data_IF_314276276708
#
_entry.id   IF_314276276708
#
_cell.length_a   1.000
_cell.length_b   1.000
_cell.length_c   1.000
_cell.angle_alpha   90.00
_cell.angle_beta   90.00
_cell.angle_gamma   90.00
#
_symmetry.space_group_name_H-M   'P 1'
#
loop_
_entity.id
_entity.type
_entity.pdbx_description
1 polymer ?
#
# COMPACT_ATOMS: atom_id res chain seq x y z
N UNK A 1 23.92 -11.32 10.72
CA UNK A 1 24.08 -10.49 10.59
C UNK A 1 23.59 -10.46 8.93
N UNK A 2 23.90 -11.05 7.93
CA UNK A 2 23.33 -11.40 6.48
C UNK A 2 22.16 -11.67 6.10
N UNK A 3 21.19 -11.98 7.12
CA UNK A 3 19.88 -12.73 6.99
C UNK A 3 18.74 -11.14 7.44
N UNK A 4 19.66 -10.58 8.71
CA UNK A 4 18.63 -9.13 8.35
C UNK A 4 19.00 -7.85 7.33
N UNK A 5 19.91 -8.24 6.39
CA UNK A 5 20.08 -7.05 5.37
C UNK A 5 19.20 -7.64 4.30
N UNK A 6 18.79 -9.20 3.70
CA UNK A 6 18.40 -9.86 2.89
C UNK A 6 16.80 -8.90 2.71
N UNK A 7 15.97 -9.14 4.22
CA UNK A 7 14.71 -8.86 4.74
C UNK A 7 14.47 -7.08 4.14
N UNK A 8 15.53 -6.62 4.60
CA UNK A 8 15.39 -4.99 4.25
C UNK A 8 15.44 -4.73 3.03
N UNK A 9 16.40 -5.09 2.39
CA UNK A 9 15.97 -4.80 0.80
C UNK A 9 15.22 -5.47 0.31
N UNK A 10 14.32 -6.37 0.37
CA UNK A 10 13.04 -6.96 0.13
C UNK A 10 12.00 -6.14 0.18
N UNK A 11 12.22 -5.51 1.72
CA UNK A 11 11.26 -4.38 1.95
C UNK A 11 10.82 -3.19 0.92
N UNK A 12 12.51 -3.07 0.66
CA UNK A 12 12.95 -1.40 -0.12
C UNK A 12 12.23 -2.07 -1.60
N UNK A 13 13.00 -3.25 -2.05
CA UNK A 13 12.22 -3.67 -3.61
C UNK A 13 10.97 -3.80 -4.04
N UNK A 14 10.23 -4.29 -2.98
CA UNK A 14 9.03 -4.57 -2.88
C UNK A 14 7.95 -3.02 -3.04
N UNK A 15 8.08 -2.77 -1.83
CA UNK A 15 7.82 -1.43 -1.65
C UNK A 15 8.41 -0.26 -3.17
N UNK A 16 9.32 -0.50 -3.52
CA UNK A 16 9.69 -0.16 -4.82
C UNK A 16 8.67 -0.19 -5.87
N UNK A 17 8.45 -2.03 -6.06
CA UNK A 17 7.56 -2.38 -7.19
C UNK A 17 6.46 -2.25 -7.24
N UNK A 18 5.88 -2.06 -6.29
CA UNK A 18 4.54 -1.42 -5.19
C UNK A 18 3.99 -0.30 -5.87
N UNK A 19 4.81 0.81 -5.17
CA UNK A 19 4.53 2.26 -6.07
C UNK A 19 4.88 2.47 -7.21
N UNK A 20 6.00 1.91 -7.79
CA UNK A 20 6.32 1.92 -9.37
C UNK A 20 5.06 1.32 -10.52
N UNK A 21 4.39 0.61 -10.10
CA UNK A 21 3.46 -0.16 -10.71
C UNK A 21 1.83 0.93 -10.53
N UNK A 22 1.94 1.24 -9.42
CA UNK A 22 0.68 2.39 -8.63
C UNK A 22 1.02 3.72 -9.80
N UNK A 23 1.94 3.87 -9.71
CA UNK A 23 2.03 5.70 -10.26
C UNK A 23 2.30 4.97 -11.61
N UNK A 24 2.92 3.92 -12.66
CA UNK A 24 3.40 4.29 -13.60
C UNK A 24 1.89 4.04 -14.73
N UNK A 25 1.56 2.32 -14.18
CA UNK A 25 0.22 2.39 -14.47
C UNK A 25 -0.93 3.25 -14.81
N UNK A 26 -1.13 4.45 -13.48
CA UNK A 26 -2.01 5.36 -13.31
C UNK A 26 -2.09 6.33 -14.58
N UNK A 27 -0.18 6.45 -14.85
CA UNK A 27 0.12 7.17 -15.31
C UNK A 27 -0.10 6.61 -17.54
N UNK A 28 0.19 5.30 -17.81
CA UNK A 28 0.29 4.67 -18.96
C UNK A 28 -1.71 4.53 -19.05
N UNK A 29 -2.72 4.40 -18.29
CA UNK A 29 -4.06 4.19 -18.20
C UNK A 29 -4.44 5.63 -18.29
N UNK A 30 -4.09 6.57 -17.90
CA UNK A 30 -4.93 7.97 -18.35
C UNK A 30 -4.64 8.53 -19.85
N UNK A 31 -3.36 8.28 -19.91
CA UNK A 31 -2.83 8.61 -21.37
C UNK A 31 -3.38 7.82 -22.47
N UNK A 32 -4.03 6.12 -22.26
CA UNK A 32 -4.76 5.59 -22.95
C UNK A 32 -5.77 5.47 -22.99
N UNK A 33 -6.61 6.15 -21.99
CA UNK A 33 -8.03 6.14 -21.44
C UNK A 33 -8.91 7.18 -22.53
N UNK A 34 -8.36 8.19 -23.02
CA UNK A 34 -9.03 9.47 -23.46
C UNK A 34 -9.88 10.04 -23.03
N UNK A 35 -9.45 9.75 -22.26
CA UNK A 35 -10.46 10.81 -20.40
C UNK A 35 -11.31 10.05 -20.02
N UNK A 36 -11.93 8.85 -20.20
CA UNK A 36 -12.63 7.35 -19.57
C UNK A 36 -11.40 7.34 -17.82
N UNK A 37 -12.36 7.99 -17.16
CA UNK A 37 -11.87 7.72 -16.03
C UNK A 37 -11.57 6.80 -14.75
N UNK A 38 -12.94 6.03 -15.47
CA UNK A 38 -13.75 4.43 -15.67
C UNK A 38 -12.44 3.30 -16.29
N UNK A 39 -11.83 3.11 -17.54
CA UNK A 39 -10.99 2.64 -17.83
C UNK A 39 -9.64 3.16 -17.50
N UNK A 40 -9.38 4.07 -16.70
CA UNK A 40 -8.20 4.65 -16.20
C UNK A 40 -7.94 3.95 -14.67
N UNK A 41 -8.81 4.22 -14.15
CA UNK A 41 -8.93 3.23 -12.62
C UNK A 41 -8.93 1.58 -12.93
N UNK A 42 -9.25 1.30 -13.93
CA UNK A 42 -9.74 -0.28 -14.38
C UNK A 42 -8.25 -0.92 -14.74
N UNK A 43 -7.38 -0.10 -15.65
CA UNK A 43 -5.79 -0.63 -15.73
C UNK A 43 -4.91 -0.10 -14.73
N UNK A 44 -5.37 0.63 -13.89
CA UNK A 44 -4.08 0.80 -12.70
C UNK A 44 -4.80 -0.35 -11.58
N UNK A 45 -6.30 -0.86 -11.37
CA UNK A 45 -6.77 -1.65 -10.95
C UNK A 45 -5.93 -3.08 -10.88
N UNK A 46 -5.95 -3.47 -12.23
CA UNK A 46 -5.68 -4.45 -12.69
C UNK A 46 -3.86 -4.97 -12.16
N UNK A 47 -3.20 -3.79 -12.72
CA UNK A 47 -1.69 -3.91 -12.87
C UNK A 47 -1.71 -3.64 -11.08
N UNK A 48 -2.15 -3.04 -10.22
CA UNK A 48 -1.69 -2.97 -8.74
C UNK A 48 -2.20 -4.40 -8.09
N UNK A 49 -3.36 -4.97 -8.72
CA UNK A 49 -3.61 -6.71 -7.67
C UNK A 49 -2.63 -7.51 -8.67
N UNK A 50 -2.49 -7.49 -9.80
CA UNK A 50 -1.29 -8.42 -10.49
C UNK A 50 0.35 -8.01 -9.41
N UNK A 51 0.57 -7.10 -9.71
CA UNK A 51 1.93 -7.05 -8.50
C UNK A 51 1.77 -7.06 -7.60
N UNK A 52 0.97 -6.63 -6.53
CA UNK A 52 0.83 -7.40 -5.21
C UNK A 52 0.84 -8.85 -4.99
N UNK A 53 -0.19 -9.64 -6.12
CA UNK A 53 0.37 -10.64 -5.68
C UNK A 53 1.62 -11.74 -6.12
N UNK A 54 2.37 -10.91 -6.82
CA UNK A 54 3.32 -11.33 -7.72
C UNK A 54 4.38 -11.26 -6.45
N UNK A 55 4.44 -9.58 -5.42
CA UNK A 55 5.10 -9.17 -4.72
C UNK A 55 5.08 -10.11 -3.36
N UNK A 56 4.05 -10.37 -2.90
CA UNK A 56 3.64 -11.31 -1.87
C UNK A 56 3.81 -12.61 -1.69
N UNK A 57 3.70 -13.26 -3.26
CA UNK A 57 4.43 -14.72 -3.41
C UNK A 57 5.37 -14.95 -3.80
N UNK A 58 6.31 -14.03 -3.81
CA UNK A 58 7.61 -13.93 -4.00
C UNK A 58 8.51 -13.86 -2.97
N UNK A 59 7.59 -13.02 -1.99
CA UNK A 59 8.80 -12.44 -0.55
C UNK A 59 8.53 -12.85 0.34
N UNK A 60 7.23 -13.22 0.87
CA UNK A 60 6.40 -13.73 1.74
C UNK A 60 6.93 -14.19 2.74
N UNK A 61 8.00 -15.40 2.60
CA UNK A 61 9.38 -16.55 2.75
C UNK A 61 10.38 -15.29 3.60
N UNK A 62 10.64 -14.31 2.70
CA UNK A 62 11.61 -14.12 3.29
C UNK A 62 11.45 -12.41 4.11
N UNK A 63 10.98 -11.90 3.95
CA UNK A 63 10.72 -10.58 4.47
C UNK A 63 9.24 -10.99 5.90
N UNK A 64 8.34 -11.45 5.45
CA UNK A 64 6.60 -11.28 5.28
C UNK A 64 5.99 -10.42 4.52
N UNK A 65 6.75 -9.71 3.05
CA UNK A 65 6.18 -8.90 2.26
C UNK A 65 5.38 -7.93 2.79
N UNK A 66 5.89 -7.29 3.63
CA UNK A 66 5.02 -5.98 4.64
C UNK A 66 4.56 -4.85 3.43
N UNK A 67 5.85 -4.37 2.54
CA UNK A 67 5.69 -4.00 2.04
C UNK A 67 4.70 -2.19 1.76
N UNK A 68 4.47 -1.97 3.72
CA UNK A 68 3.52 -1.14 4.15
C UNK A 68 3.55 -1.21 5.79
N UNK A 69 4.04 0.34 5.62
CA UNK A 69 3.96 0.64 7.37
C UNK A 69 3.19 0.56 8.38
N UNK A 70 1.84 0.70 7.96
CA UNK A 70 0.79 0.37 8.98
C UNK A 70 0.73 -1.34 9.20
N UNK A 71 0.87 -2.23 8.09
CA UNK A 71 1.33 -3.16 8.02
C UNK A 71 2.29 -4.32 9.41
N UNK A 72 3.44 -3.43 9.24
CA UNK A 72 4.92 -3.58 9.87
C UNK A 72 4.14 -3.06 11.50
N UNK A 73 3.54 -2.02 11.69
CA UNK A 73 2.68 -1.56 12.66
C UNK A 73 2.01 -2.44 13.43
N UNK A 74 0.96 -2.88 12.74
CA UNK A 74 -0.05 -4.71 13.54
C UNK A 74 1.07 -5.08 14.11
N UNK A 75 2.47 -6.22 13.08
CA UNK A 75 3.08 -6.62 13.16
C UNK A 75 4.21 -6.72 14.61
N UNK A 76 4.52 -5.19 14.74
CA UNK A 76 5.04 -4.85 15.99
C UNK A 76 4.41 -4.73 17.57
N UNK A 77 2.97 -4.45 17.26
CA UNK A 77 2.17 -4.49 18.58
C UNK A 77 2.03 -5.62 18.66
N UNK A 78 1.98 -6.90 17.66
CA UNK A 78 1.60 -8.71 17.86
C UNK A 78 3.17 -8.70 18.09
N UNK A 79 3.82 -7.96 18.75
CA UNK A 79 5.58 -8.58 19.31
C UNK A 79 6.19 -9.04 18.17
N UNK A 80 5.84 -9.52 16.75
CA UNK A 80 6.50 -10.47 15.61
C UNK A 80 7.68 -9.67 15.47
N UNK A 81 7.68 -8.19 15.19
CA UNK A 81 8.74 -7.61 15.20
C UNK A 81 9.24 -7.08 16.21
N UNK A 82 10.51 -6.78 16.39
CA UNK A 82 11.20 -5.56 17.46
C UNK A 82 11.04 -4.28 16.95
N UNK A 83 11.16 -3.12 18.11
CA UNK A 83 10.45 -1.74 17.26
C UNK A 83 12.31 -1.83 16.78
N UNK A 84 13.47 -2.17 16.48
CA UNK A 84 14.57 -2.13 15.95
C UNK A 84 14.60 -2.56 14.58
N UNK A 85 14.03 -3.75 14.20
CA UNK A 85 13.20 -4.04 12.73
C UNK A 85 11.93 -3.40 12.58
N UNK A 86 11.18 -2.93 13.26
CA UNK A 86 9.89 -2.00 12.60
C UNK A 86 10.26 -1.18 12.37
N UNK A 87 11.00 -0.17 12.74
CA UNK A 87 11.73 0.96 12.24
C UNK A 87 12.78 1.03 11.54
N UNK A 88 13.30 0.00 10.87
CA UNK A 88 14.05 -0.05 9.51
C UNK A 88 13.09 -0.59 8.48
N UNK A 89 12.41 -1.44 8.87
CA UNK A 89 11.20 -1.77 7.71
C UNK A 89 10.43 -0.29 7.22
N UNK A 90 9.67 0.40 8.29
CA UNK A 90 9.30 2.02 7.57
C UNK A 90 10.23 2.60 7.03
N UNK A 91 11.37 2.98 7.61
CA UNK A 91 12.32 3.69 6.60
C UNK A 91 12.99 3.02 5.27
N UNK A 92 13.06 1.39 4.99
CA UNK A 92 13.23 1.03 3.77
C UNK A 92 11.70 0.85 2.45
N UNK A 93 10.53 1.06 3.47
CA UNK A 93 9.32 1.18 2.64
C UNK A 93 9.57 2.26 2.28
N UNK A 94 9.54 3.54 3.19
CA UNK A 94 9.48 5.26 2.48
C UNK A 94 10.95 5.14 1.61
N UNK A 95 11.74 4.80 1.86
CA UNK A 95 12.93 4.53 0.35
C UNK A 95 12.90 4.36 -0.54
N UNK A 96 11.75 2.94 -0.51
CA UNK A 96 11.72 2.05 -1.91
C UNK A 96 10.45 3.00 -2.86
N UNK A 97 9.26 3.59 -1.59
CA UNK A 97 8.34 4.27 -2.25
C UNK A 97 9.08 5.61 -2.94
N UNK A 98 9.42 6.57 -2.27
CA UNK A 98 10.09 7.61 -2.88
C UNK A 98 11.19 7.15 -3.83
N UNK A 99 12.01 6.11 -4.26
CA UNK A 99 12.91 6.26 -5.22
C UNK A 99 11.80 5.29 -6.47
N UNK A 100 11.08 5.10 -6.29
CA UNK A 100 10.07 4.71 -7.29
C UNK A 100 9.48 6.06 -8.07
N UNK A 101 8.99 7.04 -7.49
CA UNK A 101 8.50 7.94 -7.89
C UNK A 101 9.62 8.63 -8.86
N UNK A 102 11.13 9.04 -8.75
CA UNK A 102 12.18 9.49 -9.24
C UNK A 102 12.18 8.45 -10.83
N UNK A 103 12.19 7.21 -10.52
CA UNK A 103 12.42 5.80 -11.74
C UNK A 103 11.35 6.30 -12.64
N UNK A 104 10.07 6.39 -11.74
CA UNK A 104 8.82 6.04 -12.82
C UNK A 104 8.69 7.48 -13.78
N UNK A 105 8.97 8.81 -12.87
CA UNK A 105 8.80 9.77 -13.93
C UNK A 105 10.06 10.09 -14.83
N UNK A 106 11.51 9.50 -14.63
CA UNK A 106 12.17 9.54 -15.65
C UNK A 106 11.90 9.07 -16.93
N UNK A 107 11.33 7.79 -16.56
CA UNK A 107 11.07 6.82 -18.09
C UNK A 107 9.42 7.01 -18.66
N UNK A 108 8.78 7.79 -18.00
CA UNK A 108 7.57 8.59 -18.37
C UNK A 108 7.87 10.16 -18.91
N UNK A 109 8.56 10.94 -18.79
CA UNK A 109 9.11 11.98 -19.22
C UNK A 109 8.52 13.01 -18.47
N UNK A 110 8.18 12.41 -16.82
CA UNK A 110 8.20 13.71 -16.30
C UNK A 110 8.90 14.33 -15.59
N UNK A 111 8.62 15.77 -14.78
CA UNK A 111 9.15 16.05 -13.99
C UNK A 111 9.62 15.20 -12.59
N UNK A 112 10.86 15.26 -12.17
CA UNK A 112 11.12 13.77 -11.41
C UNK A 112 10.77 13.94 -10.12
N UNK A 113 10.34 15.12 -9.34
CA UNK A 113 9.74 15.85 -8.34
C UNK A 113 8.95 16.55 -8.48
N UNK A 114 7.72 16.32 -8.18
CA UNK A 114 6.38 17.28 -8.33
C UNK A 114 5.98 17.19 -7.12
N UNK A 115 5.20 18.50 -6.55
CA UNK A 115 3.82 18.60 -5.78
C UNK A 115 2.39 18.37 -6.29
N UNK A 116 2.02 17.25 -6.06
CA UNK A 116 0.66 17.07 -6.64
C UNK A 116 -0.24 18.34 -5.91
N UNK A 117 -1.47 18.48 -6.97
CA UNK A 117 -2.46 19.58 -6.76
C UNK A 117 -3.67 18.57 -6.55
N UNK A 118 -3.60 17.02 -6.88
CA UNK A 118 -4.96 16.32 -6.92
C UNK A 118 -5.38 16.23 -5.13
N UNK A 119 -6.64 16.85 -4.99
CA UNK A 119 -7.07 17.49 -4.09
C UNK A 119 -7.90 16.29 -3.96
N UNK A 120 -7.82 15.31 -3.17
CA UNK A 120 -8.55 14.01 -2.58
C UNK A 120 -10.16 14.39 -1.38
N UNK A 121 -9.65 15.22 -1.09
CA UNK A 121 -11.24 16.04 0.10
C UNK A 121 -10.31 15.38 1.54
N UNK A 122 -11.12 15.46 2.37
CA UNK A 122 -10.72 15.87 4.28
C UNK A 122 -11.76 14.69 4.28
N UNK A 123 -12.75 15.14 5.27
CA UNK A 123 -13.49 13.85 6.13
C UNK A 123 -13.91 12.35 5.93
N UNK A 124 -14.35 12.59 4.79
CA UNK A 124 -15.08 11.83 3.95
C UNK A 124 -14.00 10.20 3.74
N UNK A 125 -12.70 11.16 3.11
CA UNK A 125 -11.72 10.32 2.85
C UNK A 125 -11.06 9.34 3.98
N UNK A 126 -11.23 10.25 5.30
CA UNK A 126 -10.58 9.49 6.21
C UNK A 126 -11.32 8.51 6.64
N UNK A 127 -12.91 8.63 6.73
CA UNK A 127 -13.44 7.24 6.71
C UNK A 127 -13.02 5.98 5.72
N UNK A 128 -13.24 6.24 4.53
CA UNK A 128 -12.61 5.75 3.12
C UNK A 128 -11.47 4.89 3.73
N UNK A 129 -10.61 5.53 4.28
CA UNK A 129 -9.46 5.23 4.34
C UNK A 129 -9.25 4.14 5.50
N UNK A 130 -10.28 4.20 6.77
CA UNK A 130 -10.62 3.34 7.72
C UNK A 130 -11.02 2.06 7.45
N UNK A 131 -11.83 2.38 6.67
CA UNK A 131 -12.98 0.82 6.05
C UNK A 131 -11.63 0.10 4.71
N UNK A 132 -10.97 0.73 4.21
CA UNK A 132 -9.60 0.15 3.47
C UNK A 132 -9.04 -0.65 4.17
N UNK A 133 -8.69 0.15 4.85
CA UNK A 133 -7.26 -0.45 5.96
C UNK A 133 -7.39 -1.60 7.23
N UNK A 134 -8.75 -1.43 7.64
CA UNK A 134 -9.75 -2.14 8.13
C UNK A 134 -10.00 -3.63 7.29
N UNK A 135 -10.49 -3.18 6.34
CA UNK A 135 -10.77 -4.72 5.51
C UNK A 135 -9.50 -5.39 4.80
N UNK A 136 -8.04 -4.68 4.44
CA UNK A 136 -6.92 -5.01 4.18
C UNK A 136 -6.11 -6.32 5.34
N UNK A 137 -6.38 -5.34 6.44
CA UNK A 137 -5.43 -6.02 7.61
C UNK A 137 -6.34 -6.82 8.00
N UNK A 138 -7.41 -7.03 7.72
CA UNK A 138 -8.70 -7.90 8.44
C UNK A 138 -8.55 -9.35 7.45
N UNK A 139 -8.30 -8.95 5.88
CA UNK A 139 -7.99 -9.76 5.50
C UNK A 139 -6.54 -10.82 5.15
N UNK A 140 -5.69 -9.61 5.75
CA UNK A 140 -4.25 -10.09 6.07
C UNK A 140 -4.08 -11.18 7.32
N UNK A 141 -4.63 -10.71 8.24
CA UNK A 141 -4.78 -11.31 9.60
C UNK A 141 -5.50 -12.62 10.07
N UNK A 142 -6.49 -12.98 9.17
CA UNK A 142 -7.01 -14.19 9.06
C UNK A 142 -6.45 -14.52 8.14
N UNK A 143 -6.65 -14.72 6.91
CA UNK A 143 -6.05 -15.55 6.07
C UNK A 143 -4.97 -15.46 6.19
N UNK A 144 -3.79 -15.06 6.81
CA UNK A 144 -2.47 -15.67 7.38
C UNK A 144 -2.45 -16.49 8.10
N UNK A 145 -3.90 -16.70 9.31
CA UNK A 145 -4.40 -17.34 10.42
C UNK A 145 -4.64 -18.97 9.74
N UNK A 146 -6.02 -18.95 8.89
CA UNK A 146 -6.51 -19.96 8.69
C UNK A 146 -6.27 -20.58 7.23
N UNK A 147 -5.57 -19.73 6.33
CA UNK A 147 -5.28 -20.27 4.78
C UNK A 147 -4.45 -19.73 4.46
N UNK A 148 -3.13 -19.96 5.08
CA UNK A 148 -1.75 -19.14 4.54
C UNK A 148 -1.00 -19.10 3.58
N UNK A 149 -1.76 -20.21 2.43
CA UNK A 149 -1.30 -20.33 1.44
C UNK A 149 -2.20 -19.10 -0.03
N UNK A 150 -3.13 -18.67 0.55
CA UNK A 150 -4.03 -17.48 -0.35
C UNK A 150 -3.58 -16.31 0.28
N UNK A 151 -2.83 -16.13 1.18
CA UNK A 151 -2.71 -14.62 1.56
C UNK A 151 -2.33 -13.82 0.68
N UNK A 152 -1.52 -14.34 -0.79
CA UNK A 152 -1.08 -13.10 -1.71
C UNK A 152 -2.32 -13.43 -2.93
N UNK A 153 -3.12 -14.11 -3.05
CA UNK A 153 -4.75 -13.91 -3.85
C UNK A 153 -5.24 -12.75 -3.03
N UNK A 154 -5.75 -13.55 -2.13
CA UNK A 154 -6.87 -12.41 -0.59
C UNK A 154 -6.75 -11.08 -0.84
N UNK A 155 -5.15 -10.54 -0.73
CA UNK A 155 -4.59 -9.38 -0.70
C UNK A 155 -4.72 -8.63 -2.21
N UNK A 156 -4.41 -9.04 -2.66
CA UNK A 156 -4.42 -8.79 -4.16
C UNK A 156 -6.01 -8.09 -4.73
N UNK A 157 -6.48 -9.26 -4.52
CA UNK A 157 -7.95 -9.57 -4.54
C UNK A 157 -8.94 -7.99 -4.01
N UNK A 158 -8.48 -8.00 -2.59
CA UNK A 158 -9.26 -7.09 -1.46
C UNK A 158 -8.49 -5.70 -2.20
N UNK A 159 -7.31 -5.44 -2.49
CA UNK A 159 -6.87 -4.06 -3.04
C UNK A 159 -7.75 -3.92 -4.43
N UNK A 160 -7.84 -5.10 -5.32
CA UNK A 160 -8.38 -4.93 -6.89
C UNK A 160 -9.88 -4.15 -6.47
N UNK A 161 -10.35 -4.74 -5.34
CA UNK A 161 -11.89 -4.20 -4.72
C UNK A 161 -12.15 -3.33 -4.59
N UNK A 162 -10.81 -2.79 -3.52
CA UNK A 162 -10.68 -1.89 -3.03
C UNK A 162 -10.77 -0.30 -3.80
N UNK A 163 -10.02 -0.53 -4.60
CA UNK A 163 -9.95 0.53 -6.07
C UNK A 163 -11.17 0.82 -6.39
N UNK A 164 -12.37 0.23 -6.25
CA UNK A 164 -13.95 0.39 -6.37
C UNK A 164 -14.90 0.56 -5.70
N UNK A 165 -14.73 0.06 -4.52
CA UNK A 165 -15.90 0.10 -3.42
C UNK A 165 -15.37 1.56 -2.34
N UNK A 166 -14.16 2.02 -2.46
CA UNK A 166 -14.02 3.29 -1.61
C UNK A 166 -13.29 4.28 -1.93
N UNK A 167 -13.47 5.33 -1.99
CA UNK A 167 -14.02 6.75 -2.37
C UNK A 167 -12.07 7.45 -2.57
N UNK A 168 -11.75 6.85 -1.48
CA UNK A 168 -10.56 6.67 -1.15
C UNK A 168 -9.05 6.04 -2.68
N UNK A 169 -9.75 5.12 -3.00
CA UNK A 169 -9.31 4.23 -4.02
C UNK A 169 -8.30 3.32 -3.11
N UNK A 170 -8.72 2.96 -2.52
CA UNK A 170 -8.11 2.18 -1.02
C UNK A 170 -6.50 1.95 -0.86
N UNK A 171 -5.95 3.35 -0.52
CA UNK A 171 -4.27 3.56 -0.50
C UNK A 171 -4.33 2.15 0.39
N UNK A 172 -4.60 2.32 1.83
CA UNK A 172 -4.32 1.65 2.69
C UNK A 172 -3.10 1.57 3.24
N UNK A 173 -2.08 2.41 2.50
CA UNK A 173 -0.48 2.72 2.82
C UNK A 173 0.50 3.46 3.17
N UNK A 174 0.69 3.92 3.86
CA UNK A 174 1.34 5.27 4.33
C UNK A 174 2.42 5.79 3.43
N UNK A 175 3.36 4.76 2.93
CA UNK A 175 4.64 4.74 2.29
C UNK A 175 4.30 5.12 0.73
N UNK A 176 2.94 4.51 0.51
CA UNK A 176 2.31 4.75 -1.48
C UNK A 176 1.87 6.24 -1.19
N UNK A 177 1.07 5.96 0.03
CA UNK A 177 0.12 7.69 0.27
C UNK A 177 1.70 8.88 0.60
N UNK A 178 2.44 8.72 0.89
CA UNK A 178 3.63 9.93 0.93
C UNK A 178 4.25 10.11 -0.34
N UNK A 179 4.27 8.84 -0.81
CA UNK A 179 5.26 9.51 -2.08
C UNK A 179 4.37 9.56 -3.52
N UNK A 180 3.13 9.57 -3.18
CA UNK A 180 1.81 10.10 -4.24
C UNK A 180 1.54 11.77 -3.72
N UNK A 181 2.40 12.42 -2.86
CA UNK A 181 2.17 13.54 -2.89
C UNK A 181 3.39 14.40 -4.11
N UNK A 182 4.29 13.37 -4.48
CA UNK A 182 5.56 13.88 -5.09
C UNK A 182 4.86 13.23 -6.46
N UNK A 183 3.76 12.93 -6.88
CA UNK A 183 3.33 12.94 -8.46
C UNK A 183 2.12 13.78 -8.93
N UNK A 184 2.58 14.53 -9.75
CA UNK A 184 1.24 15.52 -10.26
C UNK A 184 0.66 14.51 -11.00
N UNK A 185 0.09 13.33 -11.13
CA UNK A 185 -0.42 12.78 -12.33
C UNK A 185 -1.68 11.90 -12.01
N UNK A 186 -2.96 11.30 -12.36
CA UNK A 186 -3.67 10.99 -12.16
C UNK A 186 -3.66 10.12 -10.60
N UNK A 187 -2.35 9.23 -10.39
CA UNK A 187 -2.34 8.70 -8.90
C UNK A 187 -2.17 9.88 -7.49
N UNK A 188 -1.92 11.31 -7.91
CA UNK A 188 -1.21 11.94 -6.83
C UNK A 188 -2.46 12.19 -5.91
N UNK A 189 -1.87 12.94 -4.80
CA UNK A 189 -2.38 13.52 -3.65
C UNK A 189 -2.19 14.64 -3.21
N UNK A 190 -2.85 15.51 -3.10
CA UNK A 190 -2.41 16.64 -2.55
C UNK A 190 -1.82 16.53 -1.07
N UNK A 191 -1.17 17.62 -0.68
CA UNK A 191 -0.21 17.26 0.69
C UNK A 191 -1.44 17.62 1.54
N UNK A 192 -2.32 18.55 1.25
CA UNK A 192 -3.48 18.67 2.77
C UNK A 192 -4.06 17.55 2.88
N UNK A 193 -4.26 16.48 1.76
CA UNK A 193 -5.47 15.42 2.12
C UNK A 193 -4.22 14.05 2.82
N UNK A 194 -3.36 14.40 2.83
CA UNK A 194 -2.68 13.08 3.39
C UNK A 194 -2.48 12.70 4.94
N UNK A 195 -2.66 13.70 5.56
CA UNK A 195 -3.24 13.56 6.92
C UNK A 195 -4.28 13.05 7.08
N UNK A 196 -5.24 13.20 6.81
CA UNK A 196 -6.77 12.10 6.38
C UNK A 196 -6.40 10.87 6.16
N UNK A 197 -5.54 10.68 4.97
CA UNK A 197 -5.17 9.19 5.13
C UNK A 197 -4.50 8.39 5.73
N UNK A 198 -3.29 9.13 6.01
CA UNK A 198 -2.66 8.43 7.52
C UNK A 198 -3.32 7.99 8.62
N UNK A 199 -4.51 8.69 8.97
CA UNK A 199 -4.88 8.90 10.42
C UNK A 199 -5.82 8.12 10.63
N UNK A 200 -6.41 7.94 8.87
CA UNK A 200 -7.50 6.77 8.91
C UNK A 200 -6.73 5.16 8.68
N UNK A 201 -5.60 5.01 7.99
CA UNK A 201 -4.86 4.37 8.12
C UNK A 201 -4.57 3.43 9.06
N UNK A 202 -4.30 4.35 10.29
CA UNK A 202 -3.73 4.25 11.43
C UNK A 202 -5.07 3.63 11.89
N UNK A 203 -6.31 3.93 12.23
CA UNK A 203 -7.38 4.24 13.09
C UNK A 203 -7.87 2.31 12.34
N UNK A 204 -7.97 2.26 11.33
CA UNK A 204 -8.09 1.45 10.44
C UNK A 204 -7.73 -0.15 10.86
N UNK A 205 -6.42 0.20 10.71
CA UNK A 205 -5.62 -1.05 11.23
C UNK A 205 -5.55 -1.78 12.67
N UNK A 206 -5.59 -0.95 13.55
CA UNK A 206 -5.53 -0.81 14.84
C UNK A 206 -7.02 -1.27 15.47
N UNK A 207 -8.35 -1.02 14.42
CA UNK A 207 -9.53 -1.65 14.83
C UNK A 207 -9.16 -2.78 14.01
N UNK A 208 -9.01 -3.43 12.83
CA UNK A 208 -8.86 -4.74 12.71
C UNK A 208 -8.10 -5.19 13.32
N UNK A 209 -7.13 -5.09 14.34
CA UNK A 209 -6.02 -5.94 15.01
C UNK A 209 -6.98 -6.08 16.17
N UNK A 210 -7.84 -5.61 16.59
CA UNK A 210 -8.59 -5.40 17.59
C UNK A 210 -9.73 -6.20 17.29
N UNK A 211 -10.34 -5.82 16.36
CA UNK A 211 -11.64 -7.09 16.15
C UNK A 211 -10.61 -8.86 15.92
N UNK A 212 -9.31 -8.82 15.14
CA UNK A 212 -8.87 -10.36 14.73
C UNK A 212 -8.91 -11.05 16.35
N UNK A 213 -8.31 -9.84 17.39
CA UNK A 213 -8.00 -10.80 19.14
C UNK A 213 -9.05 -11.36 19.25
N UNK A 214 -10.16 -10.17 19.52
CA UNK A 214 -11.55 -10.81 19.82
C UNK A 214 -12.44 -11.94 18.96
N UNK A 215 -11.91 -12.18 17.61
CA UNK A 215 -12.83 -13.27 17.07
C UNK A 215 -11.37 -14.57 16.72
N UNK A 216 -10.09 -14.66 16.60
CA UNK A 216 -9.76 -15.86 16.66
C UNK A 216 -9.45 -16.72 17.81
N UNK A 217 -9.88 -17.87 16.81
CA UNK A 217 -10.35 -18.83 18.04
C UNK A 217 -9.19 -19.19 18.89
N UNK A 218 -9.56 -19.11 20.17
CA UNK A 218 -8.58 -19.95 21.04
C UNK A 218 -8.11 -21.01 20.57
N UNK A 219 -6.57 -21.55 20.12
CA UNK A 219 -5.96 -22.76 19.73
C UNK A 219 -5.72 -23.42 21.05
#
# INVERSE_FOLDING_TARGET
>A
MAQNKNILVVELIGTFFLTAVVIGSGIMAENLSQGNQAVALLGNTISTGAILFVLIKSFSSISGAHFNPVVSFIFFIKKELTLSTFLKYITFQFLGAFLSVIVVHYYFDQELIQISANFRGEEKLLISEIVATFGLLTTILFVRKYNPKDVASAVALFISAGYWFTSSTSFANPAVTIARMFTDTFTGIDPSSVVYFIIGQIIGALLANYIYEKLKRAD
#
